data_IF_213349543071
#
_entry.id   IF_213349543071
#
_cell.length_a   1.000
_cell.length_b   1.000
_cell.length_c   1.000
_cell.angle_alpha   90.00
_cell.angle_beta   90.00
_cell.angle_gamma   90.00
#
_symmetry.space_group_name_H-M   'P 1'
#
loop_
_entity.id
_entity.type
_entity.pdbx_description
1 polymer ?
#
# COMPACT_ATOMS: atom_id res chain seq x y z
N UNK A 1 10.15 0.76 -9.88
CA UNK A 1 9.91 0.88 -8.50
C UNK A 1 10.35 2.11 -7.81
N UNK A 2 11.41 2.41 -7.01
CA UNK A 2 11.62 3.51 -6.12
C UNK A 2 11.70 4.63 -6.59
N UNK A 3 11.65 4.36 -7.62
CA UNK A 3 11.47 5.96 -8.43
C UNK A 3 10.44 6.00 -8.72
N UNK A 4 9.35 5.18 -9.14
CA UNK A 4 8.17 5.44 -9.28
C UNK A 4 6.99 5.52 -7.88
N UNK A 5 7.85 5.06 -6.87
CA UNK A 5 6.90 5.43 -5.81
C UNK A 5 7.14 6.75 -5.04
N UNK A 6 8.62 7.73 -5.69
CA UNK A 6 8.78 8.46 -5.03
C UNK A 6 7.72 9.90 -5.65
N UNK A 7 7.04 10.04 -4.60
CA UNK A 7 5.80 11.67 -4.89
C UNK A 7 4.50 10.92 -4.75
N UNK A 8 3.72 9.58 -4.56
CA UNK A 8 2.85 9.26 -4.38
C UNK A 8 2.14 9.63 -3.45
N UNK A 9 3.34 10.15 -2.31
CA UNK A 9 2.51 10.41 -1.02
C UNK A 9 1.46 12.03 -1.04
N UNK A 10 2.80 12.73 -1.95
CA UNK A 10 2.18 14.24 -2.52
C UNK A 10 0.65 14.25 -3.51
N UNK A 11 0.58 13.04 -3.99
CA UNK A 11 -0.94 12.68 -4.80
C UNK A 11 -1.91 12.46 -3.66
N UNK A 12 -1.73 11.49 -2.83
CA UNK A 12 -2.45 11.26 -1.57
C UNK A 12 -3.18 12.51 -0.99
N UNK A 13 -1.88 13.39 -0.60
CA UNK A 13 -2.36 14.68 0.32
C UNK A 13 -2.84 15.42 -0.49
N UNK A 14 -2.84 16.02 -2.06
CA UNK A 14 -3.47 16.36 -2.98
C UNK A 14 -4.92 16.16 -3.02
N UNK A 15 -5.21 14.63 -3.18
CA UNK A 15 -7.13 13.97 -2.73
C UNK A 15 -7.04 14.52 -2.06
N UNK A 16 -6.45 14.32 -0.58
CA UNK A 16 -7.29 14.63 0.62
C UNK A 16 -7.54 16.14 0.74
N UNK A 17 -6.80 16.96 0.15
CA UNK A 17 -7.25 18.95 -0.17
C UNK A 17 -8.65 18.91 -0.93
N UNK A 18 -8.36 18.06 -2.18
CA UNK A 18 -9.48 18.04 -2.76
C UNK A 18 -11.08 17.09 -2.12
N UNK A 19 -10.78 16.58 -1.34
CA UNK A 19 -11.87 16.09 -0.67
C UNK A 19 -12.33 17.18 0.65
N UNK A 20 -11.91 18.51 0.42
CA UNK A 20 -11.78 19.28 1.57
C UNK A 20 -11.14 19.46 2.91
N UNK A 21 -9.67 18.22 3.33
CA UNK A 21 -9.61 18.20 4.51
C UNK A 21 -7.96 18.80 3.92
N UNK A 22 -7.26 18.89 5.81
CA UNK A 22 -5.97 19.66 5.60
C UNK A 22 -4.78 18.88 5.42
N UNK A 23 -4.30 18.89 4.07
CA UNK A 23 -3.36 18.08 3.47
C UNK A 23 -1.80 18.51 4.63
N UNK A 24 -1.82 19.70 5.42
CA UNK A 24 -0.65 20.26 6.12
C UNK A 24 -0.93 19.54 7.54
N UNK A 25 -1.72 19.79 8.14
CA UNK A 25 -2.25 18.69 9.32
C UNK A 25 -1.78 17.55 9.08
N UNK A 26 -2.45 16.93 7.92
CA UNK A 26 -2.08 15.03 7.82
C UNK A 26 -0.43 14.84 7.30
N UNK A 27 0.12 15.75 6.95
CA UNK A 27 1.42 15.67 6.48
C UNK A 27 2.55 15.43 7.59
N UNK A 28 2.20 16.87 8.79
CA UNK A 28 2.78 16.51 10.02
C UNK A 28 1.81 15.71 11.15
N UNK A 29 1.05 15.43 10.60
CA UNK A 29 0.44 14.28 11.99
C UNK A 29 0.92 12.53 11.85
N UNK A 30 0.49 12.38 13.23
CA UNK A 30 0.98 11.38 13.52
C UNK A 30 0.19 10.09 12.73
N UNK A 31 0.65 8.67 12.03
CA UNK A 31 0.29 7.25 12.16
C UNK A 31 -1.10 7.38 12.95
N UNK A 32 -1.79 6.10 12.61
CA UNK A 32 -2.63 5.50 13.62
C UNK A 32 -1.56 4.15 13.68
N UNK A 33 -2.04 3.60 15.31
CA UNK A 33 -0.91 2.99 15.83
C UNK A 33 -1.24 1.89 14.97
N UNK A 34 -1.89 0.63 14.40
CA UNK A 34 -2.06 -0.18 13.45
C UNK A 34 -1.41 0.61 11.93
N UNK A 35 -0.83 1.65 11.41
CA UNK A 35 0.12 1.52 10.36
C UNK A 35 1.23 1.90 10.72
N UNK A 36 1.47 2.76 12.22
CA UNK A 36 2.70 2.84 12.82
C UNK A 36 3.54 0.87 12.60
N UNK A 37 2.65 0.32 13.38
CA UNK A 37 2.95 -1.00 13.53
C UNK A 37 3.36 -1.70 11.88
N UNK A 38 2.64 -1.52 11.15
CA UNK A 38 2.78 -1.79 10.06
C UNK A 38 3.90 -1.75 9.18
N UNK A 39 4.26 -0.47 9.44
CA UNK A 39 5.55 0.52 8.52
C UNK A 39 6.80 -0.40 9.83
N UNK A 40 6.66 0.17 10.65
CA UNK A 40 7.87 -0.81 11.84
C UNK A 40 8.04 -2.23 11.35
N UNK A 41 7.19 -3.08 11.25
CA UNK A 41 7.52 -4.31 11.18
C UNK A 41 8.50 -4.36 9.88
N UNK A 42 7.85 -3.51 8.59
CA UNK A 42 8.54 -3.54 7.22
C UNK A 42 10.24 -3.21 7.63
N UNK A 43 10.42 -2.08 8.61
CA UNK A 43 11.44 -1.49 8.44
C UNK A 43 12.56 -2.28 9.48
N UNK A 44 12.26 -2.78 10.44
CA UNK A 44 12.82 -3.84 11.69
C UNK A 44 13.34 -5.11 10.73
N UNK A 45 12.17 -5.52 9.67
CA UNK A 45 12.55 -6.69 8.78
C UNK A 45 13.56 -6.50 7.91
N UNK A 46 13.37 -5.44 7.34
CA UNK A 46 14.30 -5.13 6.44
C UNK A 46 16.23 -4.48 6.88
N UNK A 47 16.25 -4.17 7.98
CA UNK A 47 17.10 -3.23 8.45
C UNK A 47 17.72 -4.62 9.21
N UNK A 48 17.23 -5.29 10.38
CA UNK A 48 17.91 -6.40 11.25
C UNK A 48 17.60 -7.91 10.68
N UNK A 49 16.92 -8.01 10.26
CA UNK A 49 16.54 -9.91 10.04
C UNK A 49 16.50 -9.77 8.70
N UNK A 50 15.96 -9.92 7.56
CA UNK A 50 16.14 -10.27 6.30
C UNK A 50 15.20 -9.44 5.17
N UNK A 51 15.93 -8.76 4.67
CA UNK A 51 15.68 -7.45 3.37
C UNK A 51 14.41 -7.88 2.46
N UNK A 52 14.47 -9.66 2.21
CA UNK A 52 13.75 -10.42 1.22
C UNK A 52 12.25 -10.42 1.68
N UNK A 53 12.34 -10.82 3.24
CA UNK A 53 10.81 -10.19 4.36
C UNK A 53 10.43 -9.17 3.57
N UNK A 54 10.82 -8.08 3.06
CA UNK A 54 9.56 -7.02 2.43
C UNK A 54 8.88 -7.43 1.40
N UNK A 55 9.47 -8.15 0.44
CA UNK A 55 9.02 -8.45 -0.46
C UNK A 55 7.21 -9.24 -0.11
N UNK A 56 6.88 -9.68 1.13
CA UNK A 56 5.69 -10.09 1.67
C UNK A 56 4.67 -8.71 1.85
N UNK A 57 5.27 -7.53 1.83
CA UNK A 57 4.92 -6.31 2.20
C UNK A 57 4.26 -5.83 0.73
N UNK A 58 5.01 -5.83 -0.62
CA UNK A 58 4.60 -5.48 -1.50
C UNK A 58 3.67 -6.57 -2.35
N UNK A 59 3.85 -8.56 -2.27
CA UNK A 59 2.62 -8.84 -2.77
C UNK A 59 1.47 -8.52 -2.15
N UNK A 60 1.38 -7.88 -0.75
CA UNK A 60 0.05 -7.48 -0.16
C UNK A 60 -0.58 -6.20 -0.07
N UNK A 61 -0.02 -5.15 -1.08
CA UNK A 61 -0.07 -4.57 -1.42
C UNK A 61 -0.44 -3.80 -3.05
N UNK A 62 0.48 -4.33 -3.79
CA UNK A 62 0.09 -4.64 -4.89
C UNK A 62 -1.06 -5.58 -5.54
N UNK A 63 -1.10 -6.80 -4.51
CA UNK A 63 -2.19 -8.02 -4.95
C UNK A 63 -3.41 -7.29 -4.49
N UNK A 64 -3.93 -6.13 -3.72
CA UNK A 64 -4.99 -5.56 -2.93
C UNK A 64 -5.31 -4.36 -3.85
N UNK A 65 -4.48 -4.06 -4.70
CA UNK A 65 -4.81 -2.77 -5.38
C UNK A 65 -5.59 -2.77 -6.65
N UNK A 66 -4.94 -4.03 -7.58
CA UNK A 66 -5.22 -4.90 -9.13
C UNK A 66 -6.53 -4.30 -9.44
N UNK A 67 -7.42 -4.98 -8.54
CA UNK A 67 -9.22 -5.28 -9.08
C UNK A 67 -9.93 -4.85 -8.78
N UNK A 68 -9.73 -3.74 -7.54
CA UNK A 68 -10.54 -2.83 -6.72
C UNK A 68 -10.58 -1.76 -6.60
N UNK A 69 -9.12 -0.98 -7.05
CA UNK A 69 -8.82 0.17 -6.86
C UNK A 69 -9.91 1.34 -7.90
N UNK A 70 -10.09 0.70 -9.53
CA UNK A 70 -11.04 1.83 -10.08
C UNK A 70 -12.70 1.23 -9.72
N UNK A 71 -12.86 0.33 -9.10
CA UNK A 71 -14.27 -0.17 -9.30
C UNK A 71 -14.88 0.71 -7.51
N UNK A 72 -13.85 0.32 -6.64
CA UNK A 72 -13.86 1.21 -5.53
C UNK A 72 -14.05 2.81 -5.40
N UNK A 73 -12.59 3.67 -6.85
CA UNK A 73 -12.81 4.86 -6.75
C UNK A 73 -14.01 5.57 -7.32
N UNK A 74 -14.94 5.15 -7.97
CA UNK A 74 -16.61 5.01 -9.03
C UNK A 74 -17.02 4.94 -7.54
N UNK A 75 -17.16 4.44 -6.79
CA UNK A 75 -18.14 3.65 -6.18
C UNK A 75 -17.93 4.72 -4.63
N UNK A 76 -17.02 5.21 -4.34
CA UNK A 76 -16.77 6.28 -3.27
C UNK A 76 -16.87 7.53 -3.73
N UNK A 77 -16.33 7.63 -5.16
CA UNK A 77 -17.14 9.18 -5.87
C UNK A 77 -18.50 9.41 -6.20
N UNK A 78 -19.18 8.41 -6.58
CA UNK A 78 -20.48 8.62 -6.43
C UNK A 78 -21.14 8.72 -5.40
N UNK A 79 -20.89 7.76 -4.27
CA UNK A 79 -21.75 7.99 -3.08
C UNK A 79 -21.65 9.43 -2.03
N UNK A 80 -20.10 9.91 -2.12
CA UNK A 80 -19.71 11.12 -1.21
C UNK A 80 -19.56 12.42 -2.36
N UNK A 81 -20.21 12.10 -4.13
CA UNK A 81 -20.12 13.46 -4.73
C UNK A 81 -18.85 14.13 -4.96
N UNK A 82 -17.61 13.11 -4.76
CA UNK A 82 -16.32 14.02 -4.48
C UNK A 82 -16.14 14.27 -6.28
N UNK A 83 -15.23 15.40 -6.24
CA UNK A 83 -14.61 15.59 -7.60
C UNK A 83 -14.03 14.72 -8.07
N UNK A 84 -13.47 14.45 -9.54
CA UNK A 84 -12.21 13.61 -10.03
C UNK A 84 -10.97 13.75 -9.54
N UNK A 85 -10.41 15.04 -9.36
CA UNK A 85 -9.31 15.58 -8.58
C UNK A 85 -9.32 14.63 -7.39
N UNK A 86 -10.08 14.41 -6.20
CA UNK A 86 -9.84 13.87 -5.04
C UNK A 86 -9.89 12.52 -4.99
N UNK A 87 -9.53 11.82 -6.50
CA UNK A 87 -8.86 9.74 -7.40
C UNK A 87 -7.82 10.11 -8.28
N UNK A 88 -7.10 10.90 -7.99
CA UNK A 88 -5.82 11.16 -8.68
C UNK A 88 -4.50 9.70 -8.68
N UNK A 89 -4.56 9.45 -6.89
CA UNK A 89 -3.65 7.95 -6.28
C UNK A 89 -4.46 7.04 -6.59
N UNK A 90 -5.97 6.91 -6.24
CA UNK A 90 -6.73 5.51 -6.55
C UNK A 90 -6.71 5.25 -8.08
N UNK A 91 -6.39 6.36 -9.00
CA UNK A 91 -7.05 6.01 -10.26
C UNK A 91 -5.65 5.49 -11.14
N UNK A 92 -4.65 6.15 -10.53
CA UNK A 92 -3.19 6.22 -10.97
C UNK A 92 -2.74 4.35 -10.48
N UNK A 93 -3.04 3.97 -9.68
CA UNK A 93 -2.37 2.47 -9.22
C UNK A 93 -3.47 1.65 -10.21
N UNK A 94 -4.34 1.45 -10.15
CA UNK A 94 -5.31 0.53 -11.07
C UNK A 94 -5.17 0.54 -12.59
N UNK A 95 -4.12 1.38 -13.24
CA UNK A 95 -3.25 1.44 -14.35
C UNK A 95 -2.43 0.97 -14.53
N UNK A 96 -1.56 1.23 -13.72
CA UNK A 96 0.13 0.84 -13.42
C UNK A 96 0.30 -0.69 -12.84
N UNK A 97 -0.70 -1.32 -12.20
CA UNK A 97 -0.02 -2.10 -11.25
C UNK A 97 0.50 -4.04 -12.38
N UNK A 98 -0.49 -4.17 -13.24
CA UNK A 98 -0.13 -5.06 -14.30
C UNK A 98 1.48 -5.27 -14.81
N UNK A 99 1.95 -4.03 -14.73
CA UNK A 99 3.13 -3.95 -14.59
C UNK A 99 4.01 -4.50 -13.53
N UNK A 100 3.48 -3.77 -12.60
CA UNK A 100 4.21 -4.10 -10.95
C UNK A 100 4.03 -5.74 -10.65
N UNK A 101 3.08 -6.25 -11.02
CA UNK A 101 2.87 -7.95 -10.90
C UNK A 101 3.64 -8.38 -11.55
N UNK A 102 3.79 -8.47 -12.93
CA UNK A 102 5.07 -9.31 -13.79
C UNK A 102 5.96 -9.11 -13.58
N UNK A 103 6.60 -7.63 -12.63
CA UNK A 103 7.74 -7.37 -12.51
C UNK A 103 8.36 -8.07 -11.32
N UNK A 104 6.97 -7.88 -10.22
CA UNK A 104 7.25 -8.60 -8.59
C UNK A 104 7.11 -10.55 -9.11
N UNK A 105 6.21 -10.87 -9.92
CA UNK A 105 6.31 -12.26 -10.43
C UNK A 105 7.93 -12.52 -10.73
N UNK A 106 8.68 -11.97 -11.81
CA UNK A 106 10.03 -12.06 -12.85
C UNK A 106 10.92 -12.18 -11.11
N UNK A 107 10.90 -11.04 -10.69
CA UNK A 107 11.57 -10.89 -9.07
C UNK A 107 11.43 -12.26 -7.75
N UNK A 108 10.36 -12.69 -7.62
CA UNK A 108 10.60 -13.77 -7.18
C UNK A 108 10.67 -15.49 -7.74
N UNK A 109 10.66 -15.68 -9.34
CA UNK A 109 10.92 -16.68 -9.91
C UNK A 109 12.69 -16.29 -9.81
N UNK A 110 13.21 -15.46 -9.68
CA UNK A 110 14.62 -15.74 -9.05
C UNK A 110 15.41 -16.62 -7.96
N UNK A 111 14.36 -16.70 -7.24
CA UNK A 111 14.49 -16.84 -5.31
C UNK A 111 14.00 -18.49 -5.47
N UNK A 112 15.22 -19.05 -4.92
CA UNK A 112 15.42 -20.72 -5.33
C UNK A 112 15.39 -21.25 -3.93
N UNK A 113 15.82 -20.65 -3.05
CA UNK A 113 16.51 -21.45 -1.61
C UNK A 113 15.03 -21.05 -0.84
N UNK A 114 15.00 -22.42 -0.67
CA UNK A 114 13.33 -22.68 -0.15
C UNK A 114 13.22 -21.86 1.46
N UNK A 115 14.25 -21.44 1.72
CA UNK A 115 14.17 -20.73 3.16
C UNK A 115 13.80 -19.24 3.19
N UNK A 116 14.41 -18.72 2.18
CA UNK A 116 14.13 -17.43 1.50
C UNK A 116 12.64 -17.49 1.08
N UNK A 117 12.23 -18.00 0.30
CA UNK A 117 10.79 -18.17 -0.42
C UNK A 117 9.93 -18.87 1.08
N UNK A 118 9.77 -19.62 2.48
CA UNK A 118 9.63 -19.74 3.28
C UNK A 118 9.17 -18.16 4.33
N UNK A 119 10.58 -17.44 4.35
CA UNK A 119 10.48 -16.08 4.60
C UNK A 119 9.60 -14.99 4.23
N UNK A 120 9.55 -15.12 2.94
CA UNK A 120 8.65 -13.80 2.49
C UNK A 120 7.42 -14.52 2.73
N UNK A 121 6.98 -15.45 2.30
CA UNK A 121 5.43 -16.23 2.85
C UNK A 121 4.78 -16.05 3.85
N UNK A 122 5.85 -16.02 5.28
CA UNK A 122 5.86 -15.80 6.46
C UNK A 122 5.40 -14.38 6.53
N UNK A 123 6.30 -13.49 5.96
CA UNK A 123 5.87 -12.21 5.90
C UNK A 123 4.42 -11.69 5.32
N UNK A 124 4.53 -11.85 4.02
CA UNK A 124 3.08 -11.84 3.80
C UNK A 124 1.59 -12.51 4.13
N UNK A 125 1.96 -13.69 5.41
CA UNK A 125 0.88 -13.73 6.57
C UNK A 125 0.75 -12.55 7.35
N UNK A 126 2.10 -11.89 7.76
CA UNK A 126 1.90 -10.98 9.10
C UNK A 126 1.16 -10.11 8.07
N UNK A 127 1.98 -9.17 7.35
CA UNK A 127 1.50 -8.43 6.60
C UNK A 127 -0.49 -7.96 6.28
N UNK A 128 -0.82 -9.73 5.42
CA UNK A 128 -2.25 -9.38 5.45
C UNK A 128 -2.84 -9.18 6.79
N UNK A 129 -2.18 -9.89 8.00
CA UNK A 129 -2.77 -9.15 9.45
C UNK A 129 -2.75 -7.99 9.53
N UNK A 130 -1.51 -7.23 9.53
CA UNK A 130 -0.94 -5.96 9.60
C UNK A 130 -1.79 -4.84 8.89
N UNK A 131 -2.32 -4.97 7.62
CA UNK A 131 -2.65 -4.16 6.56
C UNK A 131 -4.37 -4.25 6.57
N UNK A 132 -4.72 -5.35 7.18
CA UNK A 132 -6.64 -5.64 7.63
C UNK A 132 -6.43 -4.98 9.26
N UNK A 133 -5.50 -4.73 9.74
CA UNK A 133 -5.70 -4.11 11.25
C UNK A 133 -6.10 -2.70 10.56
N UNK A 134 -5.17 -1.85 9.70
CA UNK A 134 -5.01 -0.45 9.09
C UNK A 134 -6.05 -0.41 8.99
N UNK A 135 -7.28 -1.25 8.25
CA UNK A 135 -8.71 -0.75 7.89
C UNK A 135 -9.40 -0.67 8.39
N UNK A 136 -9.39 -1.96 9.59
CA UNK A 136 -10.39 -2.07 11.00
C UNK A 136 -10.10 -0.98 11.66
N UNK A 137 -8.73 -0.08 11.76
CA UNK A 137 -8.83 1.35 12.35
C UNK A 137 -9.34 2.31 11.82
N UNK A 138 -9.92 2.34 10.56
CA UNK A 138 -10.34 3.41 10.02
C UNK A 138 -12.09 3.33 9.90
N UNK A 139 -12.68 1.84 10.10
CA UNK A 139 -13.73 1.93 10.40
C UNK A 139 -14.28 1.26 12.28
N UNK A 140 -13.49 2.00 13.22
CA UNK A 140 -13.65 1.51 14.66
C UNK A 140 -13.83 3.36 14.94
N UNK A 141 -13.94 4.11 14.11
CA UNK A 141 -13.90 5.61 14.57
C UNK A 141 -15.70 5.83 15.16
#
# INVERSE_FOLDING_TARGET
YIEEELGHQEWILNDIAACGGDKEAVRCGLPSIETELMVAYAYDMANRVNPLGFFGMVHVLEGTSITTADQAADGIQRALKLPDEAFSYLRSHGALDQEHVKFFEGLMGKIDDPQEQALIIRCAKIFYRLYGDVFRGVTNN
#
